data_IF_240844591939
#
_entry.id   IF_240844591939
#
_cell.length_a   1.000
_cell.length_b   1.000
_cell.length_c   1.000
_cell.angle_alpha   90.00
_cell.angle_beta   90.00
_cell.angle_gamma   90.00
#
_symmetry.space_group_name_H-M   'P 1'
#
loop_
_entity.id
_entity.type
_entity.pdbx_description
1 polymer ?
#
# COMPACT_ATOMS: atom_id res chain seq x y z
N UNK A 1 24.16 13.72 14.59
CA UNK A 1 23.47 12.44 15.47
C UNK A 1 22.16 12.17 14.68
N UNK A 2 21.14 12.62 14.10
CA UNK A 2 20.29 12.01 13.53
C UNK A 2 20.56 11.37 11.99
N UNK A 3 21.62 12.42 11.08
CA UNK A 3 21.92 11.60 10.19
C UNK A 3 22.39 10.24 9.83
N UNK A 4 23.04 9.51 11.24
CA UNK A 4 23.78 8.43 11.16
C UNK A 4 22.29 7.01 11.43
N UNK A 5 21.27 7.11 11.53
CA UNK A 5 20.30 6.72 11.60
C UNK A 5 19.68 6.71 9.92
N UNK A 6 20.27 7.50 9.47
CA UNK A 6 19.16 7.63 7.60
C UNK A 6 20.28 6.97 6.55
N UNK A 7 21.78 7.39 7.05
CA UNK A 7 23.25 6.41 5.98
C UNK A 7 22.58 4.77 6.12
N UNK A 8 22.86 4.70 5.32
CA UNK A 8 22.98 2.93 4.75
C UNK A 8 23.80 2.17 5.73
N UNK A 9 25.29 2.69 6.32
CA UNK A 9 26.02 2.32 6.47
C UNK A 9 25.95 1.98 7.97
N UNK A 10 25.29 0.64 8.14
CA UNK A 10 24.39 0.59 9.57
C UNK A 10 24.57 -0.79 9.50
N UNK A 11 25.54 -1.67 9.62
CA UNK A 11 26.17 -2.88 10.24
C UNK A 11 27.04 -2.83 11.31
N UNK A 12 26.64 -2.06 12.52
CA UNK A 12 27.07 -1.67 13.59
C UNK A 12 25.92 -1.50 14.55
N UNK A 13 24.83 -0.64 14.50
CA UNK A 13 23.54 -0.13 15.48
C UNK A 13 22.38 -0.93 15.43
N UNK A 14 22.02 -1.62 16.71
CA UNK A 14 20.80 -2.76 16.60
C UNK A 14 19.72 -2.44 15.76
N UNK A 15 19.07 -3.25 15.21
CA UNK A 15 18.11 -3.11 14.76
C UNK A 15 16.95 -2.18 15.70
N UNK A 16 16.71 -2.78 16.70
CA UNK A 16 16.00 -1.38 17.44
C UNK A 16 15.52 -0.47 17.74
N UNK A 17 17.16 0.14 17.91
CA UNK A 17 17.81 1.39 17.95
C UNK A 17 17.52 2.46 17.02
N UNK A 18 17.57 1.86 15.79
CA UNK A 18 17.17 2.19 14.64
C UNK A 18 16.07 2.83 14.20
N UNK A 19 15.08 1.63 14.97
CA UNK A 19 13.35 1.71 15.00
C UNK A 19 13.28 3.36 15.69
N UNK A 20 13.49 2.90 16.78
CA UNK A 20 13.32 4.10 18.16
C UNK A 20 13.98 5.86 17.12
N UNK A 21 15.23 5.77 16.43
CA UNK A 21 15.71 6.65 15.69
C UNK A 21 14.56 6.81 14.51
N UNK A 22 14.37 5.86 13.77
CA UNK A 22 12.59 6.40 12.98
C UNK A 22 11.73 7.11 13.60
N UNK A 23 11.06 6.13 14.73
CA UNK A 23 10.14 6.93 15.40
C UNK A 23 10.49 8.00 15.72
N UNK A 24 11.46 8.70 16.93
CA UNK A 24 11.81 10.36 17.04
C UNK A 24 11.91 10.82 15.95
N UNK A 25 12.42 10.39 14.56
CA UNK A 25 12.29 11.51 13.22
C UNK A 25 10.59 11.94 13.11
N UNK A 26 10.14 10.73 13.02
CA UNK A 26 8.99 11.26 12.94
C UNK A 26 8.10 12.03 13.61
N UNK A 27 8.63 11.79 15.33
CA UNK A 27 7.68 12.68 16.27
C UNK A 27 8.05 13.99 16.11
N UNK A 28 9.67 14.03 16.19
CA UNK A 28 10.43 15.77 15.96
C UNK A 28 9.66 15.83 14.84
N UNK A 29 9.28 15.58 13.53
CA UNK A 29 8.93 16.28 12.55
C UNK A 29 7.01 16.84 12.58
N UNK A 30 6.55 15.95 13.94
CA UNK A 30 5.25 16.36 14.26
C UNK A 30 5.46 17.54 15.19
N UNK A 31 6.27 17.67 16.20
CA UNK A 31 6.27 18.34 17.38
C UNK A 31 7.01 19.90 16.55
N UNK A 32 8.00 20.20 15.50
CA UNK A 32 8.79 21.00 15.35
C UNK A 32 8.31 21.93 13.70
N UNK A 33 7.34 20.60 12.97
CA UNK A 33 7.59 21.24 11.31
C UNK A 33 8.43 21.78 11.04
N UNK A 34 9.76 21.55 11.04
CA UNK A 34 11.10 21.68 11.12
C UNK A 34 11.87 20.77 9.37
N UNK A 35 11.18 19.53 9.91
CA UNK A 35 11.39 18.53 8.57
C UNK A 35 10.34 18.32 7.53
N UNK A 36 10.24 19.72 7.09
CA UNK A 36 8.73 19.46 6.11
C UNK A 36 9.27 18.93 4.20
N UNK A 37 10.58 18.89 4.86
CA UNK A 37 11.28 18.06 2.99
C UNK A 37 10.42 16.80 2.74
N UNK A 38 10.46 16.79 1.41
CA UNK A 38 9.57 15.37 1.07
C UNK A 38 10.93 14.43 0.83
N UNK A 39 12.16 14.76 0.50
CA UNK A 39 12.83 13.73 0.43
C UNK A 39 13.80 12.97 2.08
N UNK A 40 13.32 13.53 2.95
CA UNK A 40 13.74 12.75 4.30
C UNK A 40 12.23 11.81 4.93
N UNK A 41 11.04 12.41 4.14
CA UNK A 41 10.14 11.62 4.73
C UNK A 41 9.57 10.34 3.38
N UNK A 42 10.45 10.74 2.43
CA UNK A 42 10.85 9.34 1.32
C UNK A 42 11.79 8.37 1.84
N UNK A 43 12.78 9.12 2.36
CA UNK A 43 13.82 8.10 2.88
C UNK A 43 12.98 7.22 4.27
N UNK A 44 12.40 8.01 5.26
CA UNK A 44 11.77 6.74 6.40
C UNK A 44 10.96 5.99 5.71
N UNK A 45 9.82 6.78 4.82
CA UNK A 45 9.22 5.24 4.32
C UNK A 45 9.91 4.04 3.49
N UNK A 46 10.21 4.68 2.77
CA UNK A 46 11.46 3.69 1.59
C UNK A 46 12.34 2.71 3.30
N UNK A 47 12.56 2.94 4.16
CA UNK A 47 13.50 2.34 5.35
C UNK A 47 12.43 1.64 6.19
N UNK A 48 11.70 2.10 6.29
CA UNK A 48 10.24 1.31 6.76
C UNK A 48 9.47 -0.06 6.14
N UNK A 49 9.67 0.34 4.30
CA UNK A 49 9.29 -0.70 3.74
C UNK A 49 10.00 -1.90 3.94
N UNK A 50 11.45 -1.56 2.98
CA UNK A 50 12.24 -2.66 3.06
C UNK A 50 12.85 -3.07 4.48
N UNK A 51 12.87 -2.58 5.68
CA UNK A 51 13.21 -2.57 7.08
C UNK A 51 12.88 -4.27 7.31
N UNK A 52 13.68 -5.17 7.90
CA UNK A 52 13.05 -6.44 8.74
C UNK A 52 12.39 -6.14 10.10
N UNK A 53 11.51 -4.86 9.75
CA UNK A 53 11.19 -4.64 11.04
C UNK A 53 10.22 -5.82 11.82
N UNK A 54 9.26 -5.78 13.29
CA UNK A 54 8.21 -6.38 13.12
C UNK A 54 7.18 -5.62 12.70
N UNK A 55 6.20 -6.49 12.23
CA UNK A 55 5.11 -5.75 11.39
C UNK A 55 4.21 -5.07 11.67
N UNK A 56 3.91 -4.91 13.56
CA UNK A 56 3.01 -4.45 14.33
C UNK A 56 3.88 -2.85 14.56
N UNK A 57 5.15 -3.33 15.03
CA UNK A 57 6.26 -1.59 14.67
C UNK A 57 5.95 -1.04 13.55
N UNK A 58 6.11 -1.65 12.25
CA UNK A 58 6.38 -1.14 11.60
C UNK A 58 4.99 -0.28 10.93
N UNK A 59 3.90 -0.62 11.36
CA UNK A 59 2.09 -0.33 11.40
C UNK A 59 2.28 0.70 11.66
N UNK A 60 2.62 1.03 13.06
CA UNK A 60 2.75 1.74 14.55
C UNK A 60 3.49 3.05 13.75
N UNK A 61 4.66 3.27 12.99
CA UNK A 61 5.30 4.55 12.84
C UNK A 61 4.78 4.73 11.26
N UNK A 62 4.53 3.91 10.52
CA UNK A 62 4.04 4.24 9.13
C UNK A 62 2.35 4.94 9.17
N UNK A 63 1.68 4.35 10.46
CA UNK A 63 0.11 4.99 10.79
C UNK A 63 0.54 6.65 11.17
N UNK A 64 1.73 6.80 12.25
CA UNK A 64 2.07 8.29 12.62
C UNK A 64 2.88 9.03 11.46
N UNK A 65 3.55 8.40 10.80
CA UNK A 65 3.98 8.70 9.55
C UNK A 65 3.02 9.62 8.35
N UNK A 66 2.03 8.97 8.19
CA UNK A 66 1.08 9.37 7.25
C UNK A 66 0.10 10.41 7.93
N UNK A 67 0.15 10.52 9.15
CA UNK A 67 -0.79 11.16 10.23
C UNK A 67 0.18 12.50 10.26
N UNK A 68 1.91 12.58 10.03
CA UNK A 68 2.38 13.73 9.88
C UNK A 68 2.83 14.04 8.86
N UNK A 69 2.35 13.19 7.65
CA UNK A 69 3.16 13.95 6.14
C UNK A 69 1.66 14.48 5.54
N UNK A 70 0.69 14.15 5.49
CA UNK A 70 -0.61 14.38 5.15
C UNK A 70 -1.32 15.31 6.33
N UNK A 71 -1.26 16.36 6.24
CA UNK A 71 -2.40 16.79 7.89
C UNK A 71 -3.44 16.92 6.95
N UNK A 72 -4.57 16.75 8.09
CA UNK A 72 -5.95 16.29 7.66
C UNK A 72 -6.89 17.70 6.61
N UNK A 73 -6.13 18.58 6.17
CA UNK A 73 -6.82 19.72 5.81
C UNK A 73 -6.33 19.86 4.25
N UNK A 74 -7.21 20.29 3.09
CA UNK A 74 -6.79 20.41 1.91
C UNK A 74 -5.98 21.72 2.03
N UNK A 75 -4.47 21.93 2.34
CA UNK A 75 -3.66 22.91 2.18
C UNK A 75 -3.22 23.09 0.91
N UNK A 76 -2.85 24.19 -0.22
CA UNK A 76 -2.53 24.11 -1.38
C UNK A 76 -0.19 23.27 -0.86
N UNK A 77 -0.60 22.37 -2.23
CA UNK A 77 0.59 21.92 -2.15
C UNK A 77 -0.02 20.03 -1.17
N UNK A 78 -0.50 19.61 -0.52
CA UNK A 78 -1.24 18.44 -0.47
C UNK A 78 -1.49 17.23 -1.34
N UNK A 79 -1.45 17.90 -2.55
CA UNK A 79 -1.51 16.85 -3.80
C UNK A 79 0.46 16.47 -4.45
N UNK A 80 1.11 17.08 -4.19
CA UNK A 80 2.06 16.82 -4.19
C UNK A 80 2.96 15.96 -3.37
N UNK A 81 2.37 16.08 -1.95
CA UNK A 81 2.56 15.05 -1.05
C UNK A 81 1.27 13.73 -1.03
N UNK A 82 0.95 13.54 -1.92
CA UNK A 82 0.37 12.36 -2.36
C UNK A 82 0.90 11.84 -3.39
N UNK A 83 0.93 12.53 -4.21
CA UNK A 83 1.78 11.68 -5.05
C UNK A 83 3.26 11.56 -5.00
N UNK A 84 4.05 11.92 -4.49
CA UNK A 84 5.06 11.25 -3.61
C UNK A 84 5.72 9.81 -2.51
N UNK A 85 4.01 10.42 -2.22
CA UNK A 85 3.31 8.57 -1.33
C UNK A 85 3.35 7.26 -2.63
N UNK A 86 2.76 7.66 -3.50
CA UNK A 86 2.28 6.75 -4.53
C UNK A 86 3.78 6.48 -5.30
N UNK A 87 4.96 7.46 -5.62
CA UNK A 87 5.51 6.91 -5.92
C UNK A 87 6.80 6.40 -5.51
N UNK A 88 6.93 6.38 -3.77
CA UNK A 88 7.33 5.73 -2.99
C UNK A 88 6.93 4.66 -2.93
N UNK A 89 5.43 3.81 -2.93
CA UNK A 89 5.05 2.67 -3.08
C UNK A 89 5.43 1.84 -4.34
N UNK A 90 5.35 2.30 -5.60
CA UNK A 90 5.57 2.13 -6.97
C UNK A 90 7.30 1.76 -6.44
N UNK A 91 8.38 2.34 -6.31
CA UNK A 91 9.71 2.73 -5.88
C UNK A 91 9.99 1.40 -4.91
N UNK A 92 9.55 1.19 -3.95
CA UNK A 92 9.22 -0.20 -3.34
C UNK A 92 8.81 -1.29 -4.01
N UNK A 93 7.86 -1.16 -4.45
CA UNK A 93 7.56 -2.90 -5.58
C UNK A 93 8.48 -2.73 -6.45
N UNK A 94 9.35 -1.49 -7.05
CA UNK A 94 10.25 -2.40 -8.10
C UNK A 94 11.19 -2.80 -7.68
N UNK A 95 11.78 -2.05 -6.84
CA UNK A 95 13.22 -2.36 -6.21
C UNK A 95 12.97 -3.82 -5.41
N UNK A 96 12.44 -3.87 -5.11
CA UNK A 96 11.97 -5.80 -4.33
C UNK A 96 10.87 -5.67 -4.35
N UNK A 97 10.05 -6.60 -5.80
CA UNK A 97 9.06 -7.20 -6.29
C UNK A 97 8.89 -9.14 -5.34
N UNK A 98 9.32 -8.91 -4.10
CA UNK A 98 9.26 -9.82 -3.15
C UNK A 98 7.63 -10.21 -2.62
N UNK A 99 7.06 -11.54 -2.87
CA UNK A 99 6.13 -12.07 -2.47
C UNK A 99 5.63 -11.23 -1.24
N UNK A 100 6.54 -11.24 -0.07
CA UNK A 100 6.55 -10.05 1.22
C UNK A 100 6.21 -9.04 0.91
N UNK A 101 7.13 -8.52 0.13
CA UNK A 101 6.89 -6.74 0.02
C UNK A 101 5.65 -6.40 -0.77
N UNK A 102 4.79 -7.42 -1.60
CA UNK A 102 4.04 -6.99 -2.56
C UNK A 102 2.77 -7.39 -1.36
N UNK A 103 2.72 -8.47 -0.47
CA UNK A 103 1.30 -8.40 0.45
C UNK A 103 1.48 -7.46 1.74
N UNK A 104 3.00 -6.73 2.12
CA UNK A 104 3.17 -5.55 2.70
C UNK A 104 2.90 -4.46 2.44
N UNK A 105 3.09 -4.04 1.35
CA UNK A 105 2.32 -2.50 0.53
C UNK A 105 0.92 -2.76 0.49
N UNK A 106 0.13 -4.16 -0.14
CA UNK A 106 -1.27 -4.31 -0.60
C UNK A 106 -2.02 -4.55 1.48
N UNK A 107 -1.06 -4.64 2.11
CA UNK A 107 -1.68 -4.56 3.66
C UNK A 107 -1.83 -2.78 4.21
N UNK A 108 -0.73 -2.22 3.74
CA UNK A 108 -0.52 -0.59 3.63
C UNK A 108 -1.56 0.22 3.07
N UNK A 109 -1.87 -0.35 1.90
CA UNK A 109 -3.11 0.20 0.81
C UNK A 109 -4.50 0.25 1.08
N UNK A 110 -4.79 -1.11 1.96
CA UNK A 110 -6.20 -1.13 2.49
C UNK A 110 -6.04 -0.31 3.52
N UNK A 111 -5.19 -0.05 4.35
CA UNK A 111 -5.43 0.35 5.81
C UNK A 111 -5.11 2.17 5.61
N UNK A 112 -5.20 2.20 4.68
CA UNK A 112 -4.83 3.70 4.14
C UNK A 112 -5.70 3.84 3.09
N UNK A 113 -6.87 3.41 3.17
CA UNK A 113 -7.62 3.27 1.99
C UNK A 113 -7.87 4.41 1.14
N UNK A 114 -8.61 5.77 2.52
CA UNK A 114 -9.03 6.79 2.14
C UNK A 114 -7.55 7.80 1.62
N UNK A 115 -6.87 7.70 1.84
CA UNK A 115 -5.37 8.53 1.57
C UNK A 115 -4.85 7.77 -0.14
N UNK A 116 -4.90 6.86 -0.14
CA UNK A 116 -4.56 6.15 -1.59
C UNK A 116 -5.43 6.03 -2.47
N UNK A 117 -6.71 6.41 -1.87
CA UNK A 117 -7.68 6.52 -3.35
C UNK A 117 -7.85 8.09 -3.78
N UNK A 118 -7.21 9.24 -2.90
CA UNK A 118 -6.98 10.20 -3.42
C UNK A 118 -6.07 10.31 -4.70
N UNK A 119 -4.56 9.24 -4.78
CA UNK A 119 -4.01 8.85 -5.87
C UNK A 119 -4.22 7.44 -6.42
N UNK A 120 -5.40 7.01 -6.52
CA UNK A 120 -5.90 5.68 -7.29
C UNK A 120 -4.87 5.60 -8.40
N UNK A 121 -5.43 6.97 -9.37
CA UNK A 121 -4.32 6.55 -10.99
C UNK A 121 -3.32 5.87 -11.03
N UNK A 122 -2.19 6.67 -10.01
CA UNK A 122 -1.25 6.11 -10.17
C UNK A 122 -0.70 4.72 -9.49
N UNK A 123 -1.62 4.01 -8.36
CA UNK A 123 -1.48 3.14 -7.48
C UNK A 123 -2.05 1.55 -8.19
N UNK A 124 -3.18 1.99 -9.10
CA UNK A 124 -3.85 0.75 -9.88
C UNK A 124 -3.18 0.11 -10.29
N UNK A 125 -2.32 0.29 -11.40
CA UNK A 125 -1.28 -0.12 -11.80
C UNK A 125 -0.16 -1.07 -10.63
N UNK A 126 0.16 -0.20 -10.31
CA UNK A 126 1.05 -1.39 -9.43
C UNK A 126 0.41 -2.00 -8.94
N UNK A 127 -0.59 -2.10 -8.05
CA UNK A 127 -1.79 -3.22 -7.34
C UNK A 127 -2.26 -4.16 -8.57
N UNK A 128 -2.57 -3.85 -9.67
CA UNK A 128 -2.30 -4.76 -10.74
C UNK A 128 -1.28 -5.61 -11.14
N UNK A 129 -0.15 -5.50 -10.73
CA UNK A 129 1.16 -6.02 -11.08
C UNK A 129 1.12 -6.48 -9.45
N UNK A 130 0.71 -6.32 -9.01
CA UNK A 130 1.11 -6.97 -7.29
C UNK A 130 0.07 -8.08 -7.25
N UNK A 131 -0.84 -7.78 -7.30
CA UNK A 131 -2.41 -8.87 -7.45
C UNK A 131 -2.25 -9.75 -8.69
N UNK A 132 -1.39 -9.84 -10.01
CA UNK A 132 -1.37 -10.75 -10.76
C UNK A 132 -0.35 -11.58 -10.39
N UNK A 133 0.98 -11.22 -10.18
CA UNK A 133 2.25 -11.84 -9.50
C UNK A 133 1.44 -12.78 -8.29
N UNK A 134 1.06 -12.08 -7.43
CA UNK A 134 1.16 -13.34 -6.15
C UNK A 134 -0.04 -14.19 -6.76
N UNK A 135 -1.24 -14.37 -7.90
CA UNK A 135 -2.14 -14.69 -8.03
C UNK A 135 -2.03 -16.03 -9.43
N UNK A 136 -0.44 -15.51 -9.57
CA UNK A 136 -0.04 -16.57 -10.49
C UNK A 136 0.31 -17.96 -9.96
N UNK A 137 -0.11 -19.28 -11.25
CA UNK A 137 -0.17 -20.55 -10.42
C UNK A 137 1.24 -20.72 -9.85
N UNK A 138 2.31 -20.41 -11.02
CA UNK A 138 3.53 -20.70 -11.00
C UNK A 138 4.68 -20.37 -9.73
N UNK A 139 3.71 -19.58 -8.64
CA UNK A 139 4.32 -19.37 -7.37
C UNK A 139 3.98 -20.51 -6.15
N UNK A 140 5.09 -20.38 -5.10
CA UNK A 140 4.34 -21.28 -3.90
C UNK A 140 2.67 -20.51 -3.14
N UNK A 141 1.95 -21.83 -2.66
CA UNK A 141 0.59 -21.61 -2.94
C UNK A 141 0.65 -21.07 -1.10
N UNK A 142 -0.47 -19.85 -1.97
CA UNK A 142 -0.72 -18.74 -0.75
C UNK A 142 -1.10 -19.00 0.80
N UNK A 143 -0.95 -18.83 2.04
CA UNK A 143 -1.50 -18.78 2.80
C UNK A 143 -3.01 -18.35 2.77
N UNK A 144 -3.98 -19.26 3.61
CA UNK A 144 -5.66 -18.77 3.70
C UNK A 144 -5.44 -16.93 4.14
N UNK A 145 -4.67 -16.79 5.09
CA UNK A 145 -4.76 -14.66 5.58
C UNK A 145 -4.49 -14.30 4.06
N UNK A 146 -2.97 -14.47 3.48
CA UNK A 146 -2.60 -13.76 2.62
C UNK A 146 -4.09 -13.77 1.21
N UNK A 147 -4.90 -14.92 1.10
CA UNK A 147 -5.61 -14.98 0.11
C UNK A 147 -6.74 -14.22 0.49
N UNK A 148 -7.34 -13.79 2.11
CA UNK A 148 -8.30 -12.96 2.26
C UNK A 148 -7.95 -11.59 1.66
N UNK A 149 -6.34 -11.27 2.53
CA UNK A 149 -5.93 -10.05 2.23
C UNK A 149 -6.31 -9.58 0.71
N UNK A 150 -5.96 -10.44 -0.22
CA UNK A 150 -5.77 -10.18 -1.67
C UNK A 150 -7.52 -10.17 -1.74
N UNK A 151 -8.08 -10.64 -1.48
CA UNK A 151 -9.76 -10.37 -1.76
C UNK A 151 -9.90 -9.07 -1.56
N UNK A 152 -9.90 -8.38 -0.09
CA UNK A 152 -10.05 -7.88 0.29
C UNK A 152 -9.83 -6.36 -0.31
N UNK A 153 -8.11 -6.38 -0.76
CA UNK A 153 -7.86 -5.04 -1.78
C UNK A 153 -8.66 -5.44 -3.12
N UNK A 154 -9.05 -6.46 -3.69
CA UNK A 154 -9.84 -6.53 -5.05
C UNK A 154 -11.07 -5.80 -4.69
N UNK A 155 -12.20 -6.35 -3.14
CA UNK A 155 -12.85 -5.34 -2.52
C UNK A 155 -12.66 -3.81 -3.08
N UNK A 156 -11.73 -3.70 -1.95
CA UNK A 156 -11.11 -1.69 -2.44
C UNK A 156 -11.22 -1.48 -3.49
N UNK A 157 -10.45 -2.02 -4.55
CA UNK A 157 -10.01 -1.74 -5.95
C UNK A 157 -11.34 -1.17 -6.76
N UNK A 158 -12.68 -2.64 -6.18
CA UNK A 158 -14.04 -2.39 -6.94
C UNK A 158 -14.65 -1.58 -6.28
N UNK A 159 -14.82 -0.71 -4.92
CA UNK A 159 -15.07 0.33 -4.42
C UNK A 159 -14.00 1.79 -4.79
N UNK A 160 -13.62 1.70 -5.01
CA UNK A 160 -12.69 2.41 -5.70
C UNK A 160 -13.27 2.98 -6.80
N UNK A 161 -13.46 1.91 -8.18
CA UNK A 161 -13.65 2.32 -9.44
C UNK A 161 -15.63 2.85 -9.47
N UNK A 162 -16.40 1.92 -8.42
CA UNK A 162 -17.59 2.75 -7.56
C UNK A 162 -17.41 4.27 -7.34
N UNK A 163 -16.68 4.56 -6.76
CA UNK A 163 -16.62 6.23 -6.40
C UNK A 163 -16.30 6.34 -7.21
N UNK A 164 -15.34 6.59 -8.23
CA UNK A 164 -15.02 7.66 -9.19
C UNK A 164 -16.08 7.45 -10.35
N UNK A 165 -17.12 6.75 -10.71
CA UNK A 165 -17.83 6.52 -11.27
C UNK A 165 -19.13 7.69 -10.42
N UNK A 166 -19.49 7.02 -9.11
CA UNK A 166 -20.58 8.17 -8.69
C UNK A 166 -19.63 10.06 -8.69
N UNK A 167 -18.59 10.25 -8.55
CA UNK A 167 -18.04 11.84 -8.58
C UNK A 167 -17.66 12.00 -10.00
N UNK A 168 -18.36 11.59 -11.40
CA UNK A 168 -18.15 11.82 -12.37
C UNK A 168 -16.65 12.54 -12.61
N UNK A 169 -15.45 12.13 -11.84
CA UNK A 169 -14.08 12.47 -12.11
C UNK A 169 -13.42 12.29 -13.32
N UNK A 170 -13.29 13.01 -13.98
CA UNK A 170 -12.87 13.11 -15.64
C UNK A 170 -11.85 12.58 -16.30
N UNK A 171 -10.99 12.12 -15.04
CA UNK A 171 -10.31 11.00 -14.99
C UNK A 171 -10.71 9.65 -14.49
N UNK A 172 -12.06 8.72 -14.98
CA UNK A 172 -12.26 8.04 -14.43
C UNK A 172 -11.78 6.91 -15.82
N UNK A 173 -10.53 6.57 -15.42
CA UNK A 173 -10.08 5.72 -16.34
C UNK A 173 -10.58 4.33 -15.89
N UNK A 174 -11.44 3.99 -16.63
CA UNK A 174 -11.56 2.14 -17.19
C UNK A 174 -10.99 1.22 -16.75
N UNK A 175 -10.46 1.06 -15.37
CA UNK A 175 -9.52 0.29 -15.18
C UNK A 175 -10.24 -1.69 -15.27
N UNK A 176 -9.67 -2.05 -16.44
CA UNK A 176 -10.03 -3.56 -16.87
C UNK A 176 -10.33 -4.06 -15.99
N UNK A 177 -10.73 -4.29 -15.23
CA UNK A 177 -11.58 -4.68 -14.08
C UNK A 177 -11.02 -6.00 -13.94
N UNK A 178 -10.05 -6.13 -12.54
CA UNK A 178 -8.93 -7.03 -12.68
C UNK A 178 -9.31 -8.79 -13.05
N UNK A 179 -8.19 -9.08 -13.47
CA UNK A 179 -8.53 -9.70 -14.99
C UNK A 179 -9.28 -10.85 -14.13
N UNK A 180 -10.97 -11.54 -14.43
CA UNK A 180 -11.60 -12.54 -14.62
C UNK A 180 -10.66 -13.53 -14.06
N UNK A 181 -9.69 -13.97 -14.90
CA UNK A 181 -8.65 -14.70 -14.62
C UNK A 181 -7.96 -14.63 -12.79
N UNK A 182 -7.56 -13.46 -12.64
CA UNK A 182 -7.23 -13.52 -10.89
C UNK A 182 -8.46 -13.84 -9.85
N UNK A 183 -9.47 -13.46 -10.16
CA UNK A 183 -10.49 -13.59 -9.00
C UNK A 183 -11.25 -15.54 -9.52
N UNK A 184 -11.39 -15.74 -10.87
CA UNK A 184 -11.25 -17.24 -10.77
C UNK A 184 -10.19 -18.12 -10.59
N UNK A 185 -8.97 -17.57 -10.19
CA UNK A 185 -7.81 -18.61 -9.65
C UNK A 185 -8.10 -18.32 -8.05
N UNK A 186 -8.42 -17.19 -7.48
CA UNK A 186 -8.73 -16.95 -6.05
C UNK A 186 -10.10 -17.95 -5.53
N UNK A 187 -10.81 -17.79 -6.18
CA UNK A 187 -12.03 -18.93 -6.42
C UNK A 187 -11.77 -20.45 -6.18
N UNK A 188 -11.27 -20.63 -7.53
CA UNK A 188 -10.81 -21.92 -7.04
C UNK A 188 -9.72 -22.67 -6.22
N UNK A 189 -9.07 -21.71 -5.79
CA UNK A 189 -8.36 -22.00 -4.72
C UNK A 189 -9.12 -22.26 -3.35
N UNK A 190 -9.94 -20.98 -3.70
CA UNK A 190 -10.66 -21.35 -2.04
C UNK A 190 -11.24 -21.82 -1.26
N UNK A 191 -11.00 -22.56 -0.12
CA UNK A 191 -12.01 -24.09 0.73
C UNK A 191 -13.33 -22.85 1.29
N UNK A 192 -12.75 -21.80 1.37
CA UNK A 192 -13.75 -21.13 2.57
C UNK A 192 -15.10 -20.83 1.88
N UNK A 193 -15.85 -21.31 2.39
CA UNK A 193 -17.34 -20.73 1.84
C UNK A 193 -17.51 -19.38 2.28
N UNK A 194 -17.54 -18.48 2.79
CA UNK A 194 -17.59 -17.09 3.21
C UNK A 194 -16.91 -16.63 2.00
N UNK A 195 -15.71 -16.39 1.81
CA UNK A 195 -14.59 -16.03 0.92
C UNK A 195 -14.96 -16.26 -0.50
N UNK A 196 -15.44 -17.49 -0.54
CA UNK A 196 -16.41 -17.91 -2.08
C UNK A 196 -17.67 -16.96 -2.48
N UNK A 197 -18.20 -16.98 -1.40
CA UNK A 197 -19.31 -15.98 -1.67
C UNK A 197 -19.05 -14.34 -2.23
N UNK A 198 -18.05 -14.05 -1.13
CA UNK A 198 -17.86 -12.76 -1.55
C UNK A 198 -17.13 -12.81 -2.66
N UNK A 199 -16.10 -13.58 -3.27
CA UNK A 199 -15.73 -13.28 -4.67
C UNK A 199 -16.55 -13.17 -5.79
N UNK A 200 -17.38 -14.39 -5.49
CA UNK A 200 -18.47 -14.65 -6.42
C UNK A 200 -19.40 -13.40 -6.73
N UNK A 201 -19.88 -12.92 -5.78
CA UNK A 201 -20.34 -11.46 -5.64
C UNK A 201 -19.63 -10.48 -6.31
N UNK A 202 -18.38 -10.43 -6.08
CA UNK A 202 -17.14 -9.45 -6.67
C UNK A 202 -17.28 -9.70 -8.30
N UNK A 203 -17.13 -11.01 -8.71
CA UNK A 203 -17.16 -11.28 -10.10
C UNK A 203 -18.39 -11.24 -10.67
N UNK A 204 -19.35 -11.33 -9.98
CA UNK A 204 -20.71 -11.06 -10.76
C UNK A 204 -20.94 -9.47 -11.08
N UNK A 205 -20.36 -8.39 -10.04
CA UNK A 205 -20.39 -6.87 -10.18
C UNK A 205 -19.00 -6.39 -11.53
N UNK A 206 -17.86 -7.19 -11.47
CA UNK A 206 -17.24 -7.16 -11.93
C UNK A 206 -17.27 -7.72 -13.74
N UNK A 207 -18.21 -8.16 -13.52
CA UNK A 207 -18.59 -8.63 -15.13
C UNK A 207 -20.18 -7.73 -15.45
N UNK A 208 -20.91 -7.50 -14.87
CA UNK A 208 -22.36 -6.44 -15.46
C UNK A 208 -21.40 -5.23 -15.49
N UNK A 209 -20.06 -4.89 -15.41
CA UNK A 209 -19.94 -3.23 -15.24
C UNK A 209 -18.56 -3.60 -16.54
N UNK A 210 -18.22 -3.73 -17.65
CA UNK A 210 -17.31 -3.43 -18.34
C UNK A 210 -16.85 -2.29 -18.59
#
# INVERSE_FOLDING_TARGET
>A
MVTTCVDNNLLLVDLQEKYFGLLLLVWLRKAFNVFAEPEMTQQIFLLLAKGNVSIDLRKIIIDLLISCWIPSVPQEGGEAKLLLLAECVKKVVLEDASNQTCLQMLSFMLRHEQICFSVRNELMPVLHNMLTKLSSPSQQPLTIDHKRLLIDVIEMAVKWNERSRRHETLDAVSYPWFSAYIIRHLIRESKNKSSLTKMKEISTKCRENP
#
